data_IF_825470187107
#
_entry.id   IF_825470187107
#
_cell.length_a   1.000
_cell.length_b   1.000
_cell.length_c   1.000
_cell.angle_alpha   90.00
_cell.angle_beta   90.00
_cell.angle_gamma   90.00
#
_symmetry.space_group_name_H-M   'P 1'
#
loop_
_entity.id
_entity.type
_entity.pdbx_description
1 polymer ?
2 polymer ?
3 polymer ?
4 non-polymer ?
5 water ?
#
loop_
_entity_poly.entity_id
_entity_poly.type
_entity_poly.pdbx_seq_one_letter_code
_entity_poly.pdbx_strand_id
2 'polydeoxyribonucleotide' '(DG)(DC)(DA)(DT)(DC)(DT)(DC)(DG)(DC)(DC)(DT)' ?
3 'polydeoxyribonucleotide' '(DT)(DG)(DG)(DC)(DG)(DA)(DG)(DA)(DT)(DG)(DC)' ?
#
# COMPACT_ATOMS: atom_id res chain seq x y z
N UNK A 7 -27.91 -3.47 -3.29
CA UNK A 7 -27.99 -2.23 -4.04
C UNK A 7 -28.54 -1.10 -3.18
N UNK A 8 -29.71 -1.33 -2.59
CA UNK A 8 -30.36 -0.32 -1.72
C UNK A 8 -29.61 -0.26 -0.38
N UNK A 9 -29.61 0.91 0.28
CA UNK A 9 -28.91 1.12 1.57
C UNK A 9 -29.74 2.00 2.50
N UNK A 10 -29.40 1.98 3.81
CA UNK A 10 -29.98 2.84 4.88
C UNK A 10 -28.96 3.91 5.20
N UNK A 11 -29.34 5.18 4.98
CA UNK A 11 -28.51 6.32 5.41
C UNK A 11 -28.43 6.13 6.92
N UNK A 12 -27.19 6.02 7.44
CA UNK A 12 -26.86 6.02 8.88
C UNK A 12 -27.59 7.16 9.60
N UNK A 13 -27.85 8.27 8.90
CA UNK A 13 -28.09 9.62 9.52
C UNK A 13 -29.57 9.96 9.67
N UNK A 14 -30.35 9.95 8.58
CA UNK A 14 -31.83 10.11 8.59
C UNK A 14 -32.46 8.72 8.80
N UNK A 15 -31.74 7.64 8.49
CA UNK A 15 -32.26 6.27 8.61
C UNK A 15 -33.21 5.88 7.47
N UNK A 16 -33.33 6.70 6.41
CA UNK A 16 -34.15 6.41 5.20
C UNK A 16 -33.33 5.48 4.27
N UNK A 17 -33.99 4.74 3.38
CA UNK A 17 -33.35 3.97 2.29
C UNK A 17 -32.87 4.91 1.18
N UNK A 18 -31.64 4.72 0.70
CA UNK A 18 -31.15 5.30 -0.57
C UNK A 18 -30.29 4.26 -1.29
N UNK A 19 -30.01 4.51 -2.57
CA UNK A 19 -29.16 3.63 -3.36
C UNK A 19 -27.95 4.35 -3.98
N UNK A 20 -28.11 5.64 -4.25
CA UNK A 20 -27.04 6.44 -4.85
C UNK A 20 -26.73 7.67 -4.00
N UNK A 21 -25.44 7.86 -3.71
CA UNK A 21 -24.97 9.01 -2.89
C UNK A 21 -23.52 9.38 -3.24
N UNK A 22 -23.24 10.69 -3.21
CA UNK A 22 -21.90 11.27 -3.39
C UNK A 22 -20.91 10.63 -2.39
N UNK A 23 -21.31 10.52 -1.14
CA UNK A 23 -20.49 9.87 -0.10
C UNK A 23 -20.54 8.35 -0.33
N UNK A 24 -21.69 7.77 -0.73
CA UNK A 24 -21.74 6.30 -0.94
C UNK A 24 -21.07 5.87 -2.27
N UNK A 25 -21.13 6.68 -3.34
CA UNK A 25 -20.30 6.41 -4.55
C UNK A 25 -18.79 6.54 -4.29
N UNK A 26 -18.34 7.69 -3.78
CA UNK A 26 -16.89 8.04 -3.65
C UNK A 26 -16.19 7.34 -2.53
N UNK A 27 -16.74 7.48 -1.33
CA UNK A 27 -16.44 6.63 -0.16
C UNK A 27 -17.61 5.65 -0.02
N UNK A 28 -17.36 4.56 0.74
CA UNK A 28 -18.49 3.62 1.07
C UNK A 28 -19.01 4.15 2.40
N UNK A 29 -19.80 5.21 2.37
CA UNK A 29 -20.33 5.81 3.62
C UNK A 29 -21.83 5.83 3.40
N UNK A 30 -22.61 5.00 4.13
CA UNK A 30 -24.07 4.96 3.96
C UNK A 30 -24.72 6.26 4.48
N UNK A 31 -24.59 7.35 3.71
CA UNK A 31 -25.17 8.66 4.10
C UNK A 31 -25.79 9.33 2.87
N UNK A 32 -27.13 9.36 2.81
CA UNK A 32 -27.85 9.99 1.67
C UNK A 32 -27.47 11.49 1.60
N UNK A 33 -27.43 11.99 0.37
CA UNK A 33 -27.03 13.38 -0.01
C UNK A 33 -27.92 14.46 0.60
N UNK A 34 -29.07 14.09 1.16
CA UNK A 34 -29.93 15.01 1.93
C UNK A 34 -29.22 15.26 3.27
N UNK A 35 -28.76 14.18 3.88
CA UNK A 35 -28.10 14.22 5.21
C UNK A 35 -26.63 14.69 5.04
N UNK A 36 -26.20 14.99 3.79
CA UNK A 36 -24.78 15.31 3.46
C UNK A 36 -24.38 16.73 3.95
N UNK A 37 -23.30 16.74 4.75
CA UNK A 37 -22.65 17.95 5.32
C UNK A 37 -21.25 18.00 4.71
N UNK A 38 -21.10 18.72 3.60
CA UNK A 38 -19.84 18.77 2.80
C UNK A 38 -18.90 19.86 3.38
N UNK A 39 -19.43 20.82 4.13
CA UNK A 39 -18.64 21.86 4.83
C UNK A 39 -18.29 21.43 6.26
N UNK A 40 -19.07 20.52 6.87
CA UNK A 40 -18.77 20.19 8.28
C UNK A 40 -18.43 18.71 8.43
N UNK A 41 -19.39 17.91 8.86
CA UNK A 41 -19.19 16.47 9.15
C UNK A 41 -18.68 15.74 7.92
N UNK A 42 -19.10 16.17 6.73
CA UNK A 42 -18.63 15.56 5.49
C UNK A 42 -17.47 16.36 4.92
N UNK A 43 -16.67 16.96 5.81
CA UNK A 43 -15.54 17.77 5.40
C UNK A 43 -14.31 16.93 5.06
N UNK A 44 -13.60 17.33 4.02
CA UNK A 44 -12.41 16.60 3.58
C UNK A 44 -11.09 17.22 4.04
N UNK A 45 -10.05 16.37 4.07
CA UNK A 45 -8.69 16.79 4.43
C UNK A 45 -7.61 16.10 3.59
N UNK A 46 -6.64 16.89 3.14
CA UNK A 46 -5.47 16.43 2.36
C UNK A 46 -4.73 15.32 3.12
N UNK A 47 -4.08 14.40 2.39
CA UNK A 47 -3.44 13.19 2.98
C UNK A 47 -2.40 13.55 4.07
N UNK A 48 -1.62 14.59 3.80
CA UNK A 48 -0.54 15.11 4.64
C UNK A 48 -0.98 15.56 6.03
N UNK A 49 -1.99 16.48 6.08
CA UNK A 49 -2.59 16.99 7.33
C UNK A 49 -3.21 15.79 8.08
N UNK A 50 -4.03 15.01 7.37
CA UNK A 50 -4.59 13.74 7.89
C UNK A 50 -3.52 12.96 8.67
N UNK A 51 -2.36 12.78 8.03
CA UNK A 51 -1.32 11.88 8.55
C UNK A 51 -0.67 12.60 9.74
N UNK A 52 -0.32 13.87 9.57
CA UNK A 52 0.42 14.63 10.61
C UNK A 52 -0.48 15.07 11.77
N UNK A 53 -1.79 15.24 11.53
CA UNK A 53 -2.74 15.67 12.59
C UNK A 53 -3.14 14.47 13.48
N UNK A 54 -3.16 13.27 12.89
CA UNK A 54 -3.73 12.01 13.48
C UNK A 54 -2.76 10.82 13.39
N UNK A 55 -1.45 11.08 13.24
CA UNK A 55 -0.34 10.07 13.30
C UNK A 55 -0.55 8.76 12.54
N UNK A 56 -0.89 8.84 11.26
CA UNK A 56 -1.22 7.66 10.47
C UNK A 56 -0.16 7.32 9.43
N UNK A 57 0.13 6.03 9.32
CA UNK A 57 1.06 5.54 8.30
C UNK A 57 0.29 5.30 7.00
N UNK A 58 0.97 5.39 5.87
CA UNK A 58 0.29 5.22 4.58
C UNK A 58 -0.48 3.90 4.53
N UNK A 59 0.03 2.92 5.25
CA UNK A 59 -0.60 1.56 5.32
C UNK A 59 -1.88 1.59 6.17
N UNK A 60 -1.86 2.35 7.27
CA UNK A 60 -3.05 2.63 8.12
C UNK A 60 -4.20 3.20 7.26
N UNK A 61 -3.88 3.96 6.21
CA UNK A 61 -4.89 4.50 5.25
C UNK A 61 -5.33 3.39 4.28
N UNK A 62 -4.33 2.85 3.56
CA UNK A 62 -4.49 2.08 2.29
C UNK A 62 -4.65 0.58 2.54
N UNK A 63 -3.80 -0.03 3.38
CA UNK A 63 -3.86 -1.50 3.59
C UNK A 63 -4.99 -1.85 4.59
N UNK A 64 -5.15 -1.06 5.65
CA UNK A 64 -6.12 -1.39 6.75
C UNK A 64 -7.55 -1.42 6.21
N UNK A 65 -8.19 -2.59 6.30
CA UNK A 65 -9.55 -2.82 5.77
C UNK A 65 -10.55 -2.14 6.69
N UNK A 66 -11.55 -1.43 6.15
CA UNK A 66 -11.63 -1.14 4.71
C UNK A 66 -10.70 0.01 4.28
N UNK A 67 -9.88 -0.19 3.22
CA UNK A 67 -8.96 0.86 2.76
C UNK A 67 -9.70 2.15 2.41
N UNK A 68 -9.28 3.29 2.97
CA UNK A 68 -9.94 4.59 2.68
C UNK A 68 -9.55 5.07 1.27
N UNK A 69 -10.53 5.63 0.54
CA UNK A 69 -10.34 6.28 -0.77
C UNK A 69 -10.45 7.80 -0.61
N UNK A 70 -10.29 8.52 -1.73
CA UNK A 70 -10.06 9.97 -1.73
C UNK A 70 -10.42 10.53 -3.10
N UNK A 71 -10.58 11.84 -3.14
CA UNK A 71 -10.70 12.62 -4.40
C UNK A 71 -9.30 13.16 -4.74
N UNK A 72 -9.04 13.27 -6.03
CA UNK A 72 -7.86 14.00 -6.56
C UNK A 72 -8.35 15.40 -6.91
N UNK A 73 -7.50 16.41 -6.69
CA UNK A 73 -7.76 17.84 -6.97
C UNK A 73 -6.43 18.49 -7.41
N UNK A 74 -6.52 19.65 -8.07
CA UNK A 74 -5.37 20.43 -8.60
C UNK A 74 -4.94 21.47 -7.55
N UNK A 75 -3.70 21.39 -7.07
CA UNK A 75 -3.17 22.36 -6.08
C UNK A 75 -3.47 23.78 -6.59
N UNK A 76 -3.78 24.75 -5.70
CA UNK A 76 -4.00 26.16 -6.09
C UNK A 76 -2.78 26.83 -6.77
N UNK A 77 -2.92 27.12 -8.07
CA UNK A 77 -1.86 27.75 -8.89
C UNK A 77 -0.55 26.94 -8.75
N UNK A 78 -0.63 25.72 -8.21
CA UNK A 78 0.52 24.82 -7.97
C UNK A 78 0.41 23.58 -8.86
N UNK A 79 -0.20 23.73 -10.05
CA UNK A 79 -0.22 22.74 -11.16
C UNK A 79 1.18 22.17 -11.42
N UNK A 80 2.24 22.97 -11.26
CA UNK A 80 3.60 22.46 -11.42
C UNK A 80 3.85 21.25 -10.52
N UNK A 81 3.09 21.15 -9.44
CA UNK A 81 3.21 20.03 -8.46
C UNK A 81 2.22 18.86 -8.55
N UNK A 82 2.43 17.85 -7.70
CA UNK A 82 1.60 16.63 -7.58
C UNK A 82 0.24 16.97 -7.00
N UNK A 83 -0.80 16.28 -7.50
CA UNK A 83 -2.20 16.59 -7.15
C UNK A 83 -2.42 16.27 -5.68
N UNK A 84 -3.39 16.98 -5.11
CA UNK A 84 -3.91 16.73 -3.75
C UNK A 84 -4.71 15.43 -3.80
N UNK A 85 -4.53 14.54 -2.81
CA UNK A 85 -5.48 13.47 -2.41
C UNK A 85 -6.31 13.91 -1.19
N UNK A 86 -7.47 14.50 -1.48
CA UNK A 86 -8.48 14.76 -0.43
C UNK A 86 -9.16 13.44 -0.09
N UNK A 87 -9.07 13.04 1.19
CA UNK A 87 -9.88 12.01 1.91
C UNK A 87 -11.08 12.71 2.56
N UNK A 88 -12.01 11.95 3.14
CA UNK A 88 -12.99 12.52 4.10
C UNK A 88 -12.34 12.51 5.49
N UNK A 89 -12.37 13.68 6.13
CA UNK A 89 -11.90 13.91 7.52
C UNK A 89 -12.54 12.87 8.45
N UNK A 90 -13.86 12.68 8.39
CA UNK A 90 -14.58 11.70 9.25
C UNK A 90 -13.83 10.36 9.32
N UNK A 91 -13.60 9.73 8.17
CA UNK A 91 -13.07 8.35 8.05
C UNK A 91 -11.73 8.33 8.77
N UNK A 92 -10.90 9.35 8.54
CA UNK A 92 -9.56 9.44 9.20
C UNK A 92 -9.76 9.52 10.71
N UNK A 93 -10.69 10.36 11.16
CA UNK A 93 -10.97 10.52 12.62
C UNK A 93 -11.29 9.15 13.22
N UNK A 94 -11.91 8.26 12.43
CA UNK A 94 -12.26 6.90 12.90
C UNK A 94 -11.04 6.03 12.64
N UNK A 95 -10.51 6.02 11.43
CA UNK A 95 -9.35 5.15 11.13
C UNK A 95 -8.27 5.36 12.19
N UNK A 96 -8.01 6.62 12.52
CA UNK A 96 -7.17 7.04 13.67
C UNK A 96 -7.66 6.35 14.94
N UNK A 97 -8.92 6.56 15.33
CA UNK A 97 -9.43 6.03 16.59
C UNK A 97 -9.17 4.54 16.73
N UNK A 98 -9.40 3.81 15.65
CA UNK A 98 -9.23 2.34 15.63
C UNK A 98 -7.73 2.01 15.69
N UNK A 99 -6.89 2.74 14.95
CA UNK A 99 -5.41 2.51 14.91
C UNK A 99 -4.82 2.88 16.27
N UNK A 100 -5.26 3.99 16.86
CA UNK A 100 -4.77 4.45 18.19
C UNK A 100 -5.65 3.96 19.34
N UNK A 101 -6.82 3.41 19.02
CA UNK A 101 -7.72 2.84 20.02
C UNK A 101 -8.59 3.82 20.78
N UNK A 102 -8.02 4.99 21.11
CA UNK A 102 -8.71 5.99 21.94
C UNK A 102 -8.19 7.41 21.70
N UNK A 103 -8.94 8.43 22.13
CA UNK A 103 -8.49 9.84 21.94
C UNK A 103 -7.27 9.86 22.87
N UNK A 104 -7.44 9.38 24.10
CA UNK A 104 -6.35 9.37 25.12
C UNK A 104 -5.07 8.74 24.53
N UNK A 105 -5.19 7.85 23.55
CA UNK A 105 -4.00 7.20 22.95
C UNK A 105 -3.47 7.88 21.70
N UNK A 106 -4.20 8.87 21.16
CA UNK A 106 -3.64 9.76 20.10
C UNK A 106 -2.77 10.81 20.78
N UNK A 107 -3.36 11.50 21.76
CA UNK A 107 -2.75 12.64 22.49
C UNK A 107 -1.41 12.16 23.03
N UNK A 108 -1.47 11.12 23.88
CA UNK A 108 -0.32 10.49 24.51
C UNK A 108 0.85 10.28 23.56
N UNK A 109 0.52 9.76 22.36
CA UNK A 109 1.50 9.22 21.38
C UNK A 109 2.15 10.36 20.59
N UNK A 110 1.44 11.47 20.45
CA UNK A 110 1.96 12.70 19.80
C UNK A 110 2.77 13.52 20.80
N UNK A 111 2.52 13.31 22.10
CA UNK A 111 3.23 13.93 23.25
C UNK A 111 4.59 13.23 23.36
N UNK A 112 4.52 11.89 23.33
CA UNK A 112 5.68 10.96 23.27
C UNK A 112 6.41 11.19 21.94
N UNK A 113 5.67 11.62 20.90
CA UNK A 113 6.27 11.99 19.60
C UNK A 113 7.19 13.21 19.81
N UNK A 114 6.63 14.28 20.36
CA UNK A 114 7.32 15.58 20.52
C UNK A 114 8.54 15.44 21.46
N UNK A 115 8.45 14.54 22.45
CA UNK A 115 9.56 14.14 23.37
C UNK A 115 10.84 13.75 22.60
N UNK A 116 10.65 13.01 21.49
CA UNK A 116 11.76 12.42 20.70
C UNK A 116 12.18 13.41 19.63
N UNK A 117 11.23 14.06 18.97
CA UNK A 117 11.51 15.17 18.02
C UNK A 117 12.49 16.13 18.66
N UNK A 118 12.26 16.49 19.93
CA UNK A 118 13.13 17.38 20.73
C UNK A 118 14.46 16.65 20.95
N UNK A 119 14.39 15.45 21.55
CA UNK A 119 15.54 14.56 21.90
C UNK A 119 16.26 14.07 20.63
N UNK A 120 15.55 14.04 19.49
CA UNK A 120 16.17 13.62 18.22
C UNK A 120 17.24 14.67 17.85
N UNK A 121 16.90 15.96 18.02
CA UNK A 121 17.74 17.14 17.68
C UNK A 121 18.68 17.44 18.86
N UNK A 122 18.21 17.17 20.08
CA UNK A 122 19.01 17.22 21.33
C UNK A 122 19.73 15.87 21.44
N UNK B 7 -10.71 -23.62 -10.17
CA UNK B 7 -10.31 -24.68 -9.25
C UNK B 7 -9.11 -25.45 -9.79
N UNK B 8 -9.33 -26.18 -10.88
CA UNK B 8 -8.24 -26.98 -11.51
C UNK B 8 -7.46 -26.10 -12.47
N UNK B 9 -6.12 -26.26 -12.51
CA UNK B 9 -5.17 -25.35 -13.22
C UNK B 9 -4.11 -26.13 -14.01
N UNK B 10 -3.49 -25.43 -14.98
CA UNK B 10 -2.44 -25.97 -15.92
C UNK B 10 -1.09 -25.47 -15.44
N UNK B 11 -0.21 -26.39 -15.04
CA UNK B 11 1.16 -25.98 -14.74
C UNK B 11 1.66 -25.33 -16.03
N UNK B 12 2.03 -24.06 -15.94
CA UNK B 12 2.80 -23.33 -16.98
C UNK B 12 3.94 -24.22 -17.47
N UNK B 13 4.64 -24.93 -16.55
CA UNK B 13 5.93 -25.60 -16.88
C UNK B 13 5.82 -26.96 -17.59
N UNK B 14 5.18 -27.96 -16.95
CA UNK B 14 5.05 -29.35 -17.46
C UNK B 14 3.77 -29.39 -18.31
N UNK B 15 2.88 -28.41 -18.15
CA UNK B 15 1.63 -28.32 -18.93
C UNK B 15 0.57 -29.26 -18.38
N UNK B 16 0.89 -30.03 -17.34
CA UNK B 16 -0.06 -30.96 -16.66
C UNK B 16 -1.10 -30.12 -15.91
N UNK B 17 -2.27 -30.73 -15.61
CA UNK B 17 -3.27 -30.16 -14.68
C UNK B 17 -2.77 -30.40 -13.25
N UNK B 18 -3.02 -29.44 -12.38
CA UNK B 18 -2.92 -29.59 -10.91
C UNK B 18 -3.94 -28.62 -10.30
N UNK B 19 -4.16 -28.72 -8.99
CA UNK B 19 -5.07 -27.79 -8.28
C UNK B 19 -4.46 -27.17 -7.03
N UNK B 20 -3.42 -27.81 -6.52
CA UNK B 20 -2.78 -27.48 -5.25
C UNK B 20 -1.26 -27.58 -5.36
N UNK B 21 -0.64 -26.41 -5.30
CA UNK B 21 0.82 -26.16 -5.40
C UNK B 21 1.29 -25.13 -4.35
N UNK B 22 2.55 -25.26 -3.93
CA UNK B 22 3.16 -24.36 -2.92
C UNK B 22 3.27 -22.95 -3.54
N UNK B 23 3.53 -22.93 -4.84
CA UNK B 23 3.66 -21.67 -5.63
C UNK B 23 2.27 -21.19 -6.04
N UNK B 24 1.24 -22.03 -5.99
CA UNK B 24 -0.13 -21.60 -6.36
C UNK B 24 -0.94 -21.24 -5.10
N UNK B 25 -0.70 -21.93 -3.98
CA UNK B 25 -1.22 -21.43 -2.68
C UNK B 25 -0.56 -20.06 -2.33
N UNK B 26 0.77 -19.99 -2.18
CA UNK B 26 1.50 -18.84 -1.51
C UNK B 26 1.66 -17.63 -2.45
N UNK B 27 1.94 -17.90 -3.71
CA UNK B 27 1.82 -16.96 -4.84
C UNK B 27 0.77 -17.58 -5.76
N UNK B 28 0.18 -16.80 -6.67
CA UNK B 28 -0.81 -17.36 -7.61
C UNK B 28 0.05 -17.58 -8.85
N UNK B 29 0.88 -18.62 -8.81
CA UNK B 29 1.80 -18.95 -9.94
C UNK B 29 1.41 -20.35 -10.34
N UNK B 30 0.89 -20.55 -11.58
CA UNK B 30 0.48 -21.87 -12.05
C UNK B 30 1.70 -22.77 -12.31
N UNK B 31 2.37 -23.21 -11.24
CA UNK B 31 3.56 -24.09 -11.35
C UNK B 31 3.44 -25.25 -10.37
N UNK B 32 3.03 -26.42 -10.85
CA UNK B 32 2.87 -27.62 -9.99
C UNK B 32 4.19 -27.91 -9.26
N UNK B 33 4.06 -28.49 -8.07
CA UNK B 33 5.17 -28.73 -7.12
C UNK B 33 6.25 -29.65 -7.69
N UNK B 34 5.88 -30.48 -8.67
CA UNK B 34 6.83 -31.37 -9.37
C UNK B 34 7.79 -30.46 -10.16
N UNK B 35 7.24 -29.49 -10.88
CA UNK B 35 8.03 -28.58 -11.74
C UNK B 35 8.62 -27.41 -10.91
N UNK B 36 8.40 -27.38 -9.59
CA UNK B 36 8.96 -26.37 -8.65
C UNK B 36 10.51 -26.45 -8.58
N UNK B 37 11.13 -25.27 -8.47
CA UNK B 37 12.60 -25.03 -8.47
C UNK B 37 12.74 -24.00 -7.32
N UNK B 38 12.84 -24.51 -6.09
CA UNK B 38 12.78 -23.71 -4.83
C UNK B 38 14.19 -23.10 -4.63
N UNK B 39 15.23 -23.65 -5.32
CA UNK B 39 16.64 -23.17 -5.24
C UNK B 39 17.08 -22.44 -6.51
N UNK B 40 16.31 -22.49 -7.61
CA UNK B 40 16.71 -21.83 -8.88
C UNK B 40 15.64 -20.83 -9.36
N UNK B 41 14.83 -21.22 -10.33
CA UNK B 41 13.81 -20.33 -10.88
C UNK B 41 12.79 -19.88 -9.83
N UNK B 42 12.53 -20.74 -8.86
CA UNK B 42 11.54 -20.46 -7.82
C UNK B 42 12.20 -19.98 -6.53
N UNK B 43 13.35 -19.33 -6.70
CA UNK B 43 14.19 -18.76 -5.63
C UNK B 43 13.56 -17.44 -5.18
N UNK B 44 13.56 -17.23 -3.86
CA UNK B 44 13.00 -16.03 -3.17
C UNK B 44 13.98 -14.87 -3.21
N UNK B 45 13.53 -13.71 -2.75
CA UNK B 45 14.40 -12.56 -2.42
C UNK B 45 13.69 -11.74 -1.36
N UNK B 46 14.50 -11.19 -0.46
CA UNK B 46 14.08 -10.17 0.53
C UNK B 46 13.46 -9.02 -0.26
N UNK B 47 12.50 -8.31 0.36
CA UNK B 47 11.86 -7.08 -0.19
C UNK B 47 12.96 -6.09 -0.60
N UNK B 48 13.94 -5.85 0.27
CA UNK B 48 14.91 -4.72 0.19
C UNK B 48 15.80 -4.93 -1.04
N UNK B 49 16.50 -6.09 -1.06
CA UNK B 49 17.35 -6.45 -2.21
C UNK B 49 16.52 -6.25 -3.46
N UNK B 50 15.28 -6.75 -3.42
CA UNK B 50 14.34 -6.71 -4.56
C UNK B 50 14.33 -5.25 -5.05
N UNK B 51 14.05 -4.36 -4.10
CA UNK B 51 13.65 -2.97 -4.41
C UNK B 51 14.88 -2.24 -4.93
N UNK B 52 16.04 -2.50 -4.33
CA UNK B 52 17.35 -1.91 -4.69
C UNK B 52 17.94 -2.61 -5.93
N UNK B 53 17.59 -3.87 -6.20
CA UNK B 53 18.20 -4.62 -7.30
C UNK B 53 17.39 -4.51 -8.59
N UNK B 54 16.17 -4.02 -8.46
CA UNK B 54 15.23 -3.86 -9.59
C UNK B 54 14.50 -2.49 -9.61
N UNK B 55 14.85 -1.59 -8.67
CA UNK B 55 14.34 -0.19 -8.61
C UNK B 55 12.81 -0.12 -8.45
N UNK B 56 12.27 -0.80 -7.44
CA UNK B 56 10.81 -1.04 -7.30
C UNK B 56 10.14 -0.40 -6.07
N UNK B 57 9.28 0.58 -6.32
CA UNK B 57 8.58 1.28 -5.22
C UNK B 57 7.71 0.20 -4.56
N UNK B 58 7.44 0.38 -3.26
CA UNK B 58 6.53 -0.53 -2.54
C UNK B 58 5.16 -0.51 -3.22
N UNK B 59 4.83 0.58 -3.93
CA UNK B 59 3.51 0.65 -4.64
C UNK B 59 3.58 -0.27 -5.85
N UNK B 60 4.73 -0.29 -6.54
CA UNK B 60 5.04 -1.24 -7.63
C UNK B 60 4.90 -2.70 -7.15
N UNK B 61 5.09 -3.01 -5.86
CA UNK B 61 4.92 -4.39 -5.31
C UNK B 61 3.43 -4.64 -4.97
N UNK B 62 2.83 -3.70 -4.22
CA UNK B 62 1.65 -3.91 -3.35
C UNK B 62 0.37 -3.29 -3.93
N UNK B 63 0.47 -2.20 -4.71
CA UNK B 63 -0.72 -1.64 -5.37
C UNK B 63 -0.87 -2.26 -6.76
N UNK B 64 0.18 -2.20 -7.59
CA UNK B 64 0.17 -2.73 -8.99
C UNK B 64 -0.51 -4.12 -9.03
N UNK B 65 -1.38 -4.34 -10.03
CA UNK B 65 -2.23 -5.56 -10.13
C UNK B 65 -1.62 -6.52 -11.16
N UNK B 66 -1.40 -7.80 -10.80
CA UNK B 66 -1.72 -8.34 -9.46
C UNK B 66 -0.65 -8.02 -8.40
N UNK B 67 -1.07 -7.62 -7.18
CA UNK B 67 -0.14 -7.27 -6.10
C UNK B 67 0.66 -8.47 -5.56
N UNK B 68 1.99 -8.41 -5.60
CA UNK B 68 2.79 -9.62 -5.30
C UNK B 68 2.62 -9.98 -3.82
N UNK B 69 2.64 -11.28 -3.46
CA UNK B 69 2.60 -11.68 -2.04
C UNK B 69 3.95 -12.31 -1.68
N UNK B 70 4.17 -12.54 -0.38
CA UNK B 70 5.49 -12.90 0.20
C UNK B 70 5.30 -13.80 1.42
N UNK B 71 6.40 -14.40 1.82
CA UNK B 71 6.52 -15.16 3.09
C UNK B 71 7.26 -14.26 4.09
N UNK B 72 6.75 -14.24 5.30
CA UNK B 72 7.44 -13.72 6.50
C UNK B 72 8.39 -14.81 6.97
N UNK B 73 9.59 -14.40 7.40
CA UNK B 73 10.59 -15.29 8.06
C UNK B 73 11.25 -14.51 9.19
N UNK B 74 11.82 -15.25 10.16
CA UNK B 74 12.59 -14.69 11.30
C UNK B 74 13.99 -14.39 10.76
N UNK B 75 14.49 -13.18 10.99
CA UNK B 75 15.89 -12.79 10.71
C UNK B 75 16.78 -13.80 11.45
N UNK B 76 17.94 -14.22 10.90
CA UNK B 76 18.91 -15.05 11.63
C UNK B 76 19.57 -14.39 12.86
N UNK B 77 19.34 -15.03 14.01
CA UNK B 77 19.81 -14.66 15.36
C UNK B 77 19.65 -13.16 15.52
N UNK B 78 18.63 -12.61 14.88
CA UNK B 78 18.42 -11.16 14.96
C UNK B 78 17.00 -10.99 15.43
N UNK B 79 16.45 -11.93 16.21
CA UNK B 79 15.02 -11.89 16.63
C UNK B 79 14.47 -10.59 17.25
N UNK B 80 15.32 -9.68 17.71
CA UNK B 80 15.00 -8.32 18.18
C UNK B 80 14.59 -7.44 16.98
N UNK B 81 14.80 -7.88 15.74
CA UNK B 81 14.44 -7.03 14.57
C UNK B 81 13.24 -7.60 13.85
N UNK B 82 12.71 -6.80 12.91
CA UNK B 82 11.50 -7.09 12.13
C UNK B 82 11.72 -8.28 11.21
N UNK B 83 10.64 -9.01 10.91
CA UNK B 83 10.66 -10.27 10.12
C UNK B 83 10.88 -9.94 8.66
N UNK B 84 11.55 -10.86 7.95
CA UNK B 84 11.90 -10.73 6.51
C UNK B 84 10.61 -10.95 5.70
N UNK B 85 10.36 -10.13 4.68
CA UNK B 85 9.31 -10.37 3.64
C UNK B 85 9.96 -10.95 2.38
N UNK B 86 9.98 -12.27 2.29
CA UNK B 86 10.54 -13.01 1.13
C UNK B 86 9.49 -13.03 0.03
N UNK B 87 9.79 -12.38 -1.09
CA UNK B 87 9.04 -12.50 -2.36
C UNK B 87 9.68 -13.58 -3.22
N UNK B 88 8.92 -14.17 -4.15
CA UNK B 88 9.57 -14.92 -5.25
C UNK B 88 10.33 -13.94 -6.17
N UNK B 89 11.64 -14.14 -6.30
CA UNK B 89 12.50 -13.40 -7.25
C UNK B 89 11.88 -13.38 -8.66
N UNK B 90 11.33 -14.50 -9.16
CA UNK B 90 10.70 -14.59 -10.53
C UNK B 90 9.66 -13.47 -10.76
N UNK B 91 8.79 -13.19 -9.78
CA UNK B 91 7.67 -12.22 -9.93
C UNK B 91 8.23 -10.79 -9.89
N UNK B 92 9.28 -10.60 -9.10
CA UNK B 92 9.99 -9.29 -9.02
C UNK B 92 10.53 -9.01 -10.42
N UNK B 93 11.29 -9.98 -10.96
CA UNK B 93 11.90 -9.88 -12.31
C UNK B 93 10.85 -9.37 -13.29
N UNK B 94 9.67 -9.94 -13.26
CA UNK B 94 8.65 -9.61 -14.29
C UNK B 94 7.99 -8.28 -13.91
N UNK B 95 7.54 -8.14 -12.68
CA UNK B 95 6.93 -6.87 -12.23
C UNK B 95 7.86 -5.75 -12.71
N UNK B 96 9.16 -5.81 -12.36
CA UNK B 96 10.23 -4.89 -12.82
C UNK B 96 10.11 -4.73 -14.32
N UNK B 97 10.16 -5.82 -15.07
CA UNK B 97 10.17 -5.73 -16.54
C UNK B 97 8.93 -4.93 -16.98
N UNK B 98 7.83 -5.05 -16.24
CA UNK B 98 6.57 -4.37 -16.61
C UNK B 98 6.54 -2.99 -15.94
N UNK B 99 7.35 -2.74 -14.94
CA UNK B 99 7.45 -1.36 -14.38
C UNK B 99 8.50 -0.56 -15.18
N UNK B 100 9.56 -1.21 -15.61
CA UNK B 100 10.64 -0.58 -16.43
C UNK B 100 10.42 -0.76 -17.93
N UNK B 101 9.69 -1.82 -18.33
CA UNK B 101 9.32 -2.09 -19.74
C UNK B 101 10.37 -2.81 -20.56
N UNK B 102 11.63 -2.80 -20.10
CA UNK B 102 12.79 -3.41 -20.80
C UNK B 102 13.81 -3.94 -19.78
N UNK B 103 14.68 -4.86 -20.22
CA UNK B 103 16.03 -5.15 -19.64
C UNK B 103 16.87 -3.87 -19.68
N UNK B 104 16.96 -3.23 -20.83
CA UNK B 104 17.82 -2.05 -21.00
C UNK B 104 17.42 -0.87 -20.10
N UNK B 105 16.12 -0.66 -19.93
CA UNK B 105 15.60 0.50 -19.18
C UNK B 105 15.95 0.39 -17.70
N UNK B 106 16.09 -0.83 -17.16
CA UNK B 106 16.47 -1.02 -15.75
C UNK B 106 17.93 -0.57 -15.55
N UNK B 107 18.81 -0.99 -16.46
CA UNK B 107 20.26 -0.62 -16.44
C UNK B 107 20.29 0.90 -16.59
N UNK B 108 19.73 1.43 -17.70
CA UNK B 108 19.76 2.89 -18.04
C UNK B 108 19.35 3.72 -16.81
N UNK B 109 18.23 3.39 -16.17
CA UNK B 109 17.62 4.17 -15.07
C UNK B 109 18.51 4.06 -13.83
N UNK B 110 19.09 2.88 -13.57
CA UNK B 110 20.01 2.68 -12.41
C UNK B 110 21.35 3.39 -12.66
N UNK B 111 21.72 3.48 -13.94
CA UNK B 111 22.90 4.23 -14.46
C UNK B 111 22.64 5.73 -14.25
N UNK B 112 21.46 6.18 -14.69
CA UNK B 112 20.99 7.57 -14.37
C UNK B 112 20.87 7.71 -12.85
N UNK B 113 20.42 6.66 -12.15
CA UNK B 113 20.28 6.70 -10.66
C UNK B 113 21.64 6.99 -10.04
N UNK B 114 22.69 6.30 -10.50
CA UNK B 114 24.06 6.50 -9.96
C UNK B 114 24.53 7.93 -10.25
N UNK B 115 24.40 8.40 -11.50
CA UNK B 115 24.62 9.80 -11.94
C UNK B 115 24.17 10.82 -10.88
N UNK B 116 22.95 10.64 -10.33
CA UNK B 116 22.40 11.57 -9.32
C UNK B 116 23.06 11.30 -7.96
N UNK B 117 23.14 10.05 -7.55
CA UNK B 117 23.74 9.64 -6.24
C UNK B 117 25.10 10.31 -6.08
N UNK B 118 25.91 10.36 -7.15
CA UNK B 118 27.24 11.00 -7.11
C UNK B 118 27.07 12.52 -7.08
N UNK B 119 26.13 13.04 -7.87
CA UNK B 119 25.82 14.49 -7.97
C UNK B 119 25.05 15.00 -6.72
N UNK B 120 24.33 14.10 -6.04
CA UNK B 120 23.57 14.40 -4.80
C UNK B 120 24.58 14.80 -3.71
N UNK B 121 25.68 14.04 -3.66
CA UNK B 121 26.79 14.19 -2.67
C UNK B 121 27.89 15.08 -3.24
N UNK B 122 27.82 15.40 -4.55
CA UNK B 122 28.78 16.29 -5.26
C UNK B 122 28.06 17.60 -5.62
#
# INVERSE_FOLDING_TARGET
>A
GSHMEFDYVICEECGKEFMDSYLMNHFDLPTCDNCRDADDKHKLITKTEAKQEYLLKDCDLEKREPPLKFIVKKNPHHSQWGDMKLYLKLQIVKRSLEVWGSQEALEEAKEVRQENREKMKQKKFDKKVKELRRAVRSSVWKRET
>B
GSHMEFDYVICEECGKEFMDSYLMNHFDLPTCDNCRDADDKHKLITKTEAKQEYLLKDCDLEKREPPLKFIVKKNPHHSQWGDMKLYLKLQIVKRSLEVWGSQEALEEAKEVRQENREKMKQKKFDKKVKELRRAVRSSVWKRET
#
